data_IF_922576465331
#
_entry.id   IF_922576465331
#
_cell.length_a   1.000
_cell.length_b   1.000
_cell.length_c   1.000
_cell.angle_alpha   90.00
_cell.angle_beta   90.00
_cell.angle_gamma   90.00
#
_symmetry.space_group_name_H-M   'P 1'
#
loop_
_entity.id
_entity.type
_entity.pdbx_description
1 polymer ?
#
# COMPACT_ATOMS: atom_id res chain seq x y z
N UNK A 1 -2.39 14.94 0.70
CA UNK A 1 -3.29 14.81 0.93
C UNK A 1 -3.99 16.32 0.55
N UNK A 2 -4.94 16.48 -0.08
CA UNK A 2 -5.63 17.52 -1.43
C UNK A 2 -6.93 17.76 -0.95
N UNK A 3 -7.41 19.18 -1.21
CA UNK A 3 -8.88 19.52 -1.16
C UNK A 3 -9.17 20.44 -2.09
N UNK A 4 -10.27 19.63 -2.39
CA UNK A 4 -11.25 20.21 -3.66
C UNK A 4 -12.48 21.23 -3.05
N UNK A 5 -13.09 22.00 -3.65
CA UNK A 5 -14.24 22.42 -3.54
C UNK A 5 -15.20 22.88 -4.41
N UNK A 6 -16.55 22.82 -4.39
CA UNK A 6 -17.47 23.09 -5.61
C UNK A 6 -19.09 23.80 -4.61
N UNK A 7 -19.93 24.60 -5.59
CA UNK A 7 -20.86 24.61 -5.07
C UNK A 7 -21.77 23.78 -5.31
N UNK A 8 -23.09 23.61 -4.57
CA UNK A 8 -24.09 23.04 -4.48
C UNK A 8 -25.35 23.52 -5.40
N UNK A 9 -25.52 23.07 -6.47
CA UNK A 9 -26.80 23.89 -7.23
C UNK A 9 -28.05 23.51 -7.23
N UNK A 10 -28.66 22.45 -6.74
CA UNK A 10 -29.73 21.72 -6.38
C UNK A 10 -30.40 22.11 -5.04
N UNK A 11 -30.11 22.64 -4.12
CA UNK A 11 -30.48 22.86 -2.92
C UNK A 11 -30.04 21.47 -2.25
N UNK A 12 -29.77 20.43 -3.14
CA UNK A 12 -29.13 19.23 -2.33
C UNK A 12 -28.25 18.27 -2.73
N UNK A 13 -27.11 18.14 -2.32
CA UNK A 13 -25.77 17.41 -2.88
C UNK A 13 -26.62 16.04 -3.67
N UNK A 14 -26.17 16.14 -4.74
CA UNK A 14 -26.53 15.11 -5.78
C UNK A 14 -25.07 14.24 -6.16
N UNK A 15 -24.75 12.93 -6.79
CA UNK A 15 -23.98 12.19 -7.38
C UNK A 15 -22.96 12.73 -7.90
N UNK A 16 -23.75 13.74 -8.95
CA UNK A 16 -22.64 14.81 -10.20
C UNK A 16 -21.83 15.96 -8.99
N UNK A 17 -22.34 16.69 -7.84
CA UNK A 17 -21.79 17.19 -6.85
C UNK A 17 -19.98 16.72 -6.53
N UNK A 18 -20.88 15.03 -5.63
CA UNK A 18 -20.34 14.88 -5.08
C UNK A 18 -18.81 14.16 -6.09
N UNK A 19 -19.12 13.96 -7.83
CA UNK A 19 -18.04 13.96 -8.64
C UNK A 19 -17.38 14.56 -9.22
N UNK A 20 -18.18 15.93 -9.08
CA UNK A 20 -17.41 17.09 -9.03
C UNK A 20 -16.21 17.72 -8.40
N UNK A 21 -16.43 17.46 -6.97
CA UNK A 21 -15.56 17.69 -5.75
C UNK A 21 -14.60 17.36 -5.54
N UNK A 22 -14.56 15.83 -5.72
CA UNK A 22 -13.77 14.82 -6.32
C UNK A 22 -12.82 15.55 -7.22
N UNK A 23 -13.51 15.74 -8.37
CA UNK A 23 -12.78 15.81 -9.53
C UNK A 23 -11.78 17.10 -9.36
N UNK A 24 -12.30 18.38 -8.76
CA UNK A 24 -11.55 19.06 -8.03
C UNK A 24 -10.56 19.18 -7.26
N UNK A 25 -10.98 18.67 -6.11
CA UNK A 25 -9.87 17.67 -4.82
C UNK A 25 -8.22 16.96 -5.46
N UNK A 26 -8.83 16.47 -6.83
CA UNK A 26 -7.88 15.64 -7.55
C UNK A 26 -6.88 16.52 -8.37
N UNK A 27 -7.44 18.06 -8.79
CA UNK A 27 -6.92 18.21 -9.95
C UNK A 27 -5.49 19.19 -9.47
N UNK A 28 -4.77 18.49 -8.59
CA UNK A 28 -3.81 18.96 -8.58
C UNK A 28 -2.19 18.56 -9.59
N UNK A 29 -1.31 19.57 -9.40
CA UNK A 29 -0.09 19.11 -9.79
C UNK A 29 0.48 18.15 -9.50
N UNK A 30 0.47 17.03 -10.37
CA UNK A 30 1.60 15.85 -10.14
C UNK A 30 2.67 15.73 -11.04
N UNK A 31 3.68 15.49 -10.67
CA UNK A 31 4.93 15.41 -11.31
C UNK A 31 5.14 14.48 -12.82
N UNK A 32 5.04 14.41 -13.88
CA UNK A 32 4.96 14.31 -15.18
C UNK A 32 5.46 12.66 -15.37
N UNK A 33 6.39 12.23 -14.58
CA UNK A 33 6.62 10.87 -14.45
C UNK A 33 5.35 10.01 -13.41
N UNK A 34 4.99 10.67 -12.76
CA UNK A 34 4.07 9.94 -11.97
C UNK A 34 2.01 9.57 -12.49
N UNK A 35 1.47 9.18 -11.91
CA UNK A 35 0.15 9.09 -12.37
C UNK A 35 -0.40 9.17 -11.36
N UNK A 36 -1.55 9.27 -11.11
CA UNK A 36 -2.67 8.97 -9.93
C UNK A 36 -3.19 7.62 -10.50
N UNK A 37 -2.98 6.59 -8.96
CA UNK A 37 -3.43 5.24 -8.90
C UNK A 37 -4.76 5.43 -8.38
N UNK A 38 -5.24 6.28 -7.00
CA UNK A 38 -5.78 6.08 -6.44
C UNK A 38 -6.21 7.52 -5.91
N UNK A 39 -7.88 7.87 -5.93
CA UNK A 39 -8.00 9.20 -4.84
C UNK A 39 -9.86 8.58 -3.52
N UNK A 40 -9.30 8.23 -2.63
CA UNK A 40 -10.03 8.46 -1.53
C UNK A 40 -10.68 9.27 -0.85
N UNK A 41 -11.76 9.37 -0.64
CA UNK A 41 -12.36 10.33 0.34
C UNK A 41 -12.00 10.10 1.53
N UNK A 42 -11.74 11.48 2.57
CA UNK A 42 -11.40 11.17 3.91
C UNK A 42 -12.60 11.53 4.61
N UNK A 43 -13.15 12.94 3.98
CA UNK A 43 -14.30 13.49 4.55
C UNK A 43 -14.78 14.54 3.56
N UNK A 44 -15.95 14.48 3.74
CA UNK A 44 -16.68 16.13 3.48
C UNK A 44 -17.18 16.93 4.48
N UNK A 45 -16.98 18.18 3.62
CA UNK A 45 -17.44 19.02 4.90
C UNK A 45 -18.71 20.31 3.80
N UNK A 46 -19.63 20.57 4.52
CA UNK A 46 -20.81 21.42 3.77
C UNK A 46 -20.62 22.45 4.65
N UNK A 47 -20.64 23.36 4.20
CA UNK A 47 -20.60 24.77 5.01
C UNK A 47 -19.64 24.84 5.64
N UNK A 48 -20.09 24.84 7.02
CA UNK A 48 -19.25 24.71 8.57
C UNK A 48 -19.28 23.38 9.25
N UNK A 49 -19.56 22.63 8.78
CA UNK A 49 -20.45 21.28 9.16
C UNK A 49 -19.43 19.86 8.95
N UNK A 50 -18.18 19.87 9.53
CA UNK A 50 -17.09 18.51 9.03
C UNK A 50 -17.40 17.73 9.16
N UNK A 51 -16.50 16.32 9.09
CA UNK A 51 -16.80 14.90 9.24
C UNK A 51 -17.84 14.39 8.77
N UNK A 52 -18.15 14.73 7.56
CA UNK A 52 -19.64 14.44 6.76
C UNK A 52 -18.99 12.61 6.19
N UNK A 53 -19.29 11.60 5.94
CA UNK A 53 -18.90 10.59 5.46
C UNK A 53 -19.66 10.46 4.09
N UNK A 54 -20.76 10.48 4.34
CA UNK A 54 -21.74 10.60 2.91
C UNK A 54 -22.60 12.01 2.90
N UNK A 55 -22.07 12.54 1.98
CA UNK A 55 -22.88 13.91 1.85
C UNK A 55 -24.06 13.71 0.93
N UNK A 56 -24.09 13.28 -0.26
CA UNK A 56 -25.60 13.10 -1.37
C UNK A 56 -26.77 13.06 -0.02
N UNK A 57 -27.92 14.19 -0.48
CA UNK A 57 -29.25 14.27 -0.26
C UNK A 57 -29.11 15.56 1.42
N UNK A 58 -27.73 15.93 1.59
CA UNK A 58 -27.45 17.14 2.59
C UNK A 58 -27.94 18.38 1.79
N UNK A 59 -28.49 19.12 2.17
CA UNK A 59 -28.19 20.87 1.64
C UNK A 59 -27.42 21.31 2.21
N UNK A 60 -26.95 22.41 1.44
CA UNK A 60 -26.09 23.75 1.59
C UNK A 60 -25.34 24.35 0.74
N UNK A 61 -24.53 25.32 0.52
CA UNK A 61 -24.16 25.72 -0.25
C UNK A 61 -22.88 25.82 -0.80
N UNK A 62 -21.71 25.21 -0.21
CA UNK A 62 -20.81 24.42 -0.86
C UNK A 62 -20.45 23.43 -0.31
N UNK A 63 -20.07 22.68 -0.67
CA UNK A 63 -19.24 21.63 -0.39
C UNK A 63 -17.83 21.61 -0.45
N UNK A 64 -16.99 20.90 0.37
CA UNK A 64 -15.48 20.67 -0.01
C UNK A 64 -15.36 19.09 0.38
N UNK A 65 -14.49 18.24 0.15
CA UNK A 65 -14.17 17.10 0.07
C UNK A 65 -12.21 17.35 0.35
N UNK A 66 -11.74 16.38 1.64
CA UNK A 66 -10.74 15.94 1.63
C UNK A 66 -10.69 14.95 1.16
N UNK A 67 -9.54 14.64 0.43
CA UNK A 67 -9.16 13.39 -0.13
C UNK A 67 -7.73 12.66 -0.08
N UNK A 68 -7.53 11.69 0.22
CA UNK A 68 -6.05 11.06 0.38
C UNK A 68 -5.80 10.32 -1.12
N UNK A 69 -5.02 10.86 -2.19
CA UNK A 69 -4.22 10.77 -3.23
C UNK A 69 -2.88 9.86 -3.37
N UNK A 70 -3.13 8.48 -3.86
CA UNK A 70 -2.29 7.87 -3.99
C UNK A 70 -1.49 7.61 -5.17
N UNK A 71 -0.37 8.17 -5.36
CA UNK A 71 0.32 7.98 -7.08
C UNK A 71 1.51 6.84 -7.45
N UNK A 72 1.90 6.71 -8.45
CA UNK A 72 2.44 5.83 -8.44
C UNK A 72 3.95 6.07 -9.66
N UNK A 73 5.15 5.59 -10.14
CA UNK A 73 5.53 5.82 -11.36
C UNK A 73 5.27 5.68 -12.41
N UNK A 74 4.93 6.25 -13.61
CA UNK A 74 3.91 6.15 -14.80
C UNK A 74 4.47 4.89 -15.34
N UNK A 75 5.98 4.60 -15.41
CA UNK A 75 6.63 3.48 -16.45
C UNK A 75 6.40 2.37 -15.73
N UNK A 76 6.20 2.30 -14.50
CA UNK A 76 6.45 1.07 -13.68
C UNK A 76 5.10 0.65 -13.52
N UNK A 77 3.61 1.48 -13.66
CA UNK A 77 2.33 1.08 -14.01
C UNK A 77 2.51 0.61 -15.12
N UNK A 78 2.41 0.90 -16.74
CA UNK A 78 2.50 0.37 -18.00
C UNK A 78 3.53 -0.52 -18.19
N UNK A 79 4.60 -0.84 -17.47
CA UNK A 79 5.41 -1.87 -17.74
C UNK A 79 4.61 -3.49 -16.94
N UNK A 80 3.74 -3.11 -15.86
CA UNK A 80 2.71 -3.96 -15.25
C UNK A 80 1.27 -4.59 -16.24
N UNK A 81 0.66 -3.38 -16.87
CA UNK A 81 -0.33 -3.48 -17.82
C UNK A 81 0.32 -4.12 -18.92
N UNK A 82 1.21 -3.65 -19.41
CA UNK A 82 2.01 -4.39 -20.25
C UNK A 82 1.84 -6.11 -20.37
N UNK A 83 3.04 -6.27 -19.24
CA UNK A 83 2.87 -7.65 -19.42
C UNK A 83 1.84 -9.56 -19.19
N UNK A 84 0.86 -8.06 -18.45
CA UNK A 84 -0.60 -8.79 -18.33
C UNK A 84 -1.46 -9.15 -19.81
N UNK A 85 -0.70 -7.73 -20.81
CA UNK A 85 -1.69 -7.67 -21.83
C UNK A 85 -0.91 -8.95 -23.15
N UNK A 86 0.17 -9.45 -22.47
CA UNK A 86 0.85 -10.21 -23.37
C UNK A 86 0.46 -11.89 -23.38
N UNK A 87 -0.31 -11.73 -22.33
CA UNK A 87 -0.83 -12.71 -22.31
C UNK A 87 -2.70 -12.60 -22.35
N UNK A 88 -3.00 -12.09 -23.19
CA UNK A 88 -4.32 -11.63 -24.13
C UNK A 88 -5.04 -11.89 -22.97
N UNK A 89 -4.94 -10.48 -21.87
CA UNK A 89 -5.66 -10.60 -20.87
C UNK A 89 -6.06 -8.55 -20.72
N UNK A 90 -6.79 -8.49 -20.41
CA UNK A 90 -7.50 -6.76 -20.03
C UNK A 90 -7.02 -6.51 -18.73
N UNK A 91 -6.49 -5.52 -18.35
CA UNK A 91 -6.35 -5.04 -16.72
C UNK A 91 -7.50 -4.10 -16.95
N UNK A 92 -8.77 -4.02 -15.92
CA UNK A 92 -9.58 -2.97 -15.11
C UNK A 92 -8.89 -2.05 -14.70
N UNK A 93 -8.00 -2.47 -12.86
CA UNK A 93 -7.26 -1.48 -12.60
C UNK A 93 -5.85 -1.88 -12.15
N UNK A 94 -5.95 -0.88 -11.46
CA UNK A 94 -4.42 -1.16 -10.81
C UNK A 94 -4.48 -0.81 -9.32
N UNK A 95 -4.35 -1.40 -8.33
CA UNK A 95 -4.38 -1.11 -7.05
C UNK A 95 -3.41 -1.04 -6.16
N UNK A 96 -2.92 -0.38 -4.92
CA UNK A 96 -1.81 -0.07 -4.22
C UNK A 96 -1.73 -1.86 -3.25
N UNK A 97 -0.89 -1.85 -3.41
CA UNK A 97 -0.82 -2.97 -2.82
C UNK A 97 -1.34 -3.23 -1.01
N UNK A 98 -0.78 -2.38 -0.47
CA UNK A 98 -1.09 -2.31 1.03
C UNK A 98 -2.68 -1.95 1.22
N UNK A 99 -3.24 -1.08 0.30
CA UNK A 99 -4.53 -0.99 0.19
C UNK A 99 -5.71 -2.28 -0.23
N UNK A 100 -5.15 -2.87 -1.21
CA UNK A 100 -5.69 -4.66 -1.12
C UNK A 100 -5.31 -5.29 -0.19
N UNK A 101 -4.39 -5.63 0.66
CA UNK A 101 -4.05 -5.94 1.82
C UNK A 101 -5.02 -5.61 2.71
N UNK A 102 -5.18 -4.45 2.99
CA UNK A 102 -6.01 -3.60 4.15
C UNK A 102 -7.14 -4.44 4.15
N UNK A 103 -8.32 -4.40 2.82
CA UNK A 103 -9.72 -4.95 2.21
C UNK A 103 -9.64 -6.31 3.21
N UNK A 104 -8.55 -7.21 2.89
CA UNK A 104 -8.68 -8.57 2.84
C UNK A 104 -8.43 -9.41 4.43
N UNK A 105 -7.55 -8.52 5.20
CA UNK A 105 -7.38 -8.75 6.41
C UNK A 105 -8.04 -7.76 7.83
N UNK A 106 -8.40 -6.63 7.23
CA UNK A 106 -8.48 -5.32 8.43
C UNK A 106 -10.53 -5.39 8.48
N UNK A 107 -10.90 -5.28 9.99
CA UNK A 107 -12.52 -5.47 9.87
C UNK A 107 -12.91 -4.08 10.28
N UNK A 108 -14.03 -3.79 9.94
CA UNK A 108 -14.50 -2.23 9.70
C UNK A 108 -14.45 -1.76 11.10
N UNK A 109 -14.60 -2.61 12.28
CA UNK A 109 -13.97 -2.04 13.92
C UNK A 109 -12.59 -1.66 13.91
N UNK A 110 -11.76 -2.12 13.36
CA UNK A 110 -10.43 -1.97 13.54
C UNK A 110 -9.56 -0.65 12.61
N UNK A 111 -10.27 -0.54 11.26
CA UNK A 111 -10.17 0.78 10.81
C UNK A 111 -11.08 1.84 11.36
N UNK A 112 -12.33 1.91 11.76
CA UNK A 112 -12.50 2.83 12.47
C UNK A 112 -11.65 3.31 14.12
N UNK A 113 -11.64 2.46 14.94
CA UNK A 113 -10.79 2.38 15.91
C UNK A 113 -9.35 2.82 15.73
N UNK A 114 -8.67 2.92 14.82
CA UNK A 114 -7.01 2.72 14.50
C UNK A 114 -6.69 1.91 14.42
N UNK A 115 -5.88 1.28 13.53
CA UNK A 115 -5.00 0.29 12.95
C UNK A 115 -4.01 0.98 12.33
N UNK A 116 -3.06 0.62 12.34
CA UNK A 116 -1.65 0.59 11.15
C UNK A 116 -1.36 -0.90 10.30
N UNK A 117 -1.33 -1.07 8.87
CA UNK A 117 -1.13 -2.21 8.79
C UNK A 117 0.08 -2.15 8.21
N UNK A 118 0.83 -2.95 8.12
CA UNK A 118 2.07 -2.97 8.04
C UNK A 118 2.30 -4.63 6.61
N UNK A 119 2.05 -4.22 5.36
CA UNK A 119 2.50 -5.45 4.49
C UNK A 119 4.30 -5.10 4.09
N UNK A 120 4.53 -6.44 4.00
CA UNK A 120 6.08 -6.57 3.84
C UNK A 120 6.43 -7.49 2.70
N UNK A 121 6.50 -7.15 1.72
CA UNK A 121 7.05 -7.87 0.51
C UNK A 121 8.32 -8.03 0.26
N UNK A 122 9.01 -8.56 -1.15
CA UNK A 122 10.18 -9.32 -1.08
C UNK A 122 11.40 -7.43 -1.57
N UNK A 123 10.23 -6.76 -2.13
CA UNK A 123 11.29 -5.15 -2.26
C UNK A 123 11.15 -4.14 -0.92
N UNK A 124 9.52 -3.81 -0.93
CA UNK A 124 9.04 -2.75 -0.43
C UNK A 124 8.22 -3.22 1.27
N UNK A 125 8.27 -2.67 2.16
CA UNK A 125 7.25 -2.32 2.96
C UNK A 125 6.41 -1.96 2.58
N UNK A 126 5.21 -1.94 2.61
CA UNK A 126 3.95 -0.94 2.49
C UNK A 126 3.13 -0.47 3.98
N UNK A 127 3.08 1.11 4.09
CA UNK A 127 2.13 1.13 5.05
C UNK A 127 0.75 1.69 4.82
N UNK A 128 -0.37 1.17 5.44
CA UNK A 128 -1.49 2.15 5.52
C UNK A 128 -1.79 2.52 7.18
N UNK A 129 -2.59 3.05 6.85
CA UNK A 129 -3.03 3.81 8.55
C UNK A 129 -4.58 4.13 8.32
N UNK A 130 -5.06 3.74 9.02
CA UNK A 130 -6.97 4.31 9.11
C UNK A 130 -7.03 4.67 10.81
N UNK A 131 -7.96 5.66 10.54
CA UNK A 131 -8.64 6.23 11.88
C UNK A 131 -9.73 7.21 11.78
N UNK A 132 -11.04 6.32 12.67
CA UNK A 132 -12.55 6.76 12.17
C UNK A 132 -12.94 6.26 10.74
N UNK A 133 -12.28 4.87 10.66
CA UNK A 133 -12.93 3.85 9.20
C UNK A 133 -12.78 4.75 7.60
N UNK A 134 -11.28 5.61 7.89
CA UNK A 134 -11.11 5.85 6.47
C UNK A 134 -9.20 5.96 6.55
N UNK A 135 -8.47 5.70 5.64
CA UNK A 135 -7.43 5.97 5.20
C UNK A 135 -7.12 7.46 5.51
N UNK A 136 -5.77 7.24 6.43
CA UNK A 136 -5.29 8.91 6.99
C UNK A 136 -3.83 8.63 6.28
N UNK A 137 -3.22 7.70 5.76
CA UNK A 137 -1.58 7.86 5.78
C UNK A 137 -1.57 6.36 4.66
N UNK A 138 -0.50 6.85 4.06
CA UNK A 138 0.11 5.62 3.13
C UNK A 138 1.88 5.75 3.38
N UNK A 139 2.64 4.65 3.71
CA UNK A 139 3.61 5.09 3.29
C UNK A 139 4.19 3.91 2.65
N UNK A 140 5.92 3.80 1.90
CA UNK A 140 6.78 2.79 0.85
C UNK A 140 7.81 3.02 1.43
N UNK A 141 8.15 1.69 2.72
CA UNK A 141 10.02 1.61 2.44
C UNK A 141 10.73 0.95 1.59
N UNK A 142 11.64 1.13 1.28
CA UNK A 142 11.92 0.49 -0.09
C UNK A 142 13.61 -0.46 0.87
N UNK A 143 12.83 -1.49 1.63
CA UNK A 143 13.39 -2.27 2.36
C UNK A 143 12.32 -3.22 3.17
N UNK A 144 12.69 -4.72 2.59
CA UNK A 144 11.98 -5.64 2.91
C UNK A 144 12.98 -7.20 2.98
N UNK A 145 11.97 -7.74 2.33
CA UNK A 145 12.43 -9.35 2.14
C UNK A 145 13.98 -9.49 1.96
N UNK A 146 14.27 -9.40 0.45
CA UNK A 146 15.47 -9.33 -0.64
C UNK A 146 16.66 -8.74 0.52
N UNK A 147 16.65 -7.97 1.20
CA UNK A 147 18.20 -7.27 1.87
C UNK A 147 17.90 -8.24 3.11
N UNK A 148 17.05 -8.46 4.15
CA UNK A 148 17.29 -10.29 4.62
C UNK A 148 18.08 -11.10 3.84
N UNK A 149 17.69 -11.56 2.85
CA UNK A 149 17.84 -12.62 2.44
C UNK A 149 19.49 -12.23 1.53
N UNK A 150 19.99 -10.91 1.57
CA UNK A 150 21.24 -10.63 0.58
C UNK A 150 22.27 -10.49 1.80
N UNK A 151 21.77 -10.56 3.15
CA UNK A 151 22.25 -10.59 4.23
C UNK A 151 22.93 -11.87 4.43
N UNK A 152 21.90 -13.04 4.84
CA UNK A 152 22.33 -14.51 4.92
C UNK A 152 23.30 -14.49 3.78
N UNK A 153 23.12 -14.65 2.86
CA UNK A 153 23.71 -14.54 1.35
C UNK A 153 25.10 -14.25 2.06
N UNK A 154 25.62 -12.84 2.49
CA UNK A 154 26.80 -12.45 2.52
C UNK A 154 26.87 -13.28 3.97
N UNK A 155 26.68 -13.26 4.72
CA UNK A 155 27.10 -13.34 6.27
C UNK A 155 27.82 -15.14 5.89
N UNK A 156 26.56 -15.82 5.81
CA UNK A 156 26.79 -17.27 5.03
C UNK A 156 27.95 -17.97 3.78
N UNK A 157 28.35 -16.74 2.96
CA UNK A 157 28.85 -16.85 2.09
C UNK A 157 28.17 -18.29 1.11
N UNK A 158 26.91 -18.07 1.08
CA UNK A 158 25.92 -18.85 0.19
C UNK A 158 25.16 -18.08 -0.99
N UNK A 159 24.49 -18.69 -2.16
CA UNK A 159 23.89 -18.46 -3.21
C UNK A 159 22.80 -17.38 -3.03
N UNK A 160 22.30 -17.09 -3.74
CA UNK A 160 21.13 -15.76 -2.95
C UNK A 160 19.41 -17.00 -3.24
N UNK A 161 19.51 -17.91 -3.78
CA UNK A 161 18.47 -18.94 -3.93
C UNK A 161 18.48 -19.85 -2.56
N UNK A 162 19.75 -20.29 -2.28
CA UNK A 162 19.92 -20.90 -1.13
C UNK A 162 19.82 -19.95 0.06
N UNK A 163 20.05 -18.59 0.31
CA UNK A 163 19.76 -17.84 1.28
C UNK A 163 18.45 -17.95 1.39
N UNK A 164 17.37 -17.66 0.34
CA UNK A 164 15.83 -17.39 0.28
C UNK A 164 15.53 -18.55 0.64
N UNK A 165 15.74 -19.89 0.44
CA UNK A 165 15.43 -21.30 0.85
C UNK A 165 15.56 -21.07 2.61
N UNK A 166 17.00 -20.60 3.39
CA UNK A 166 17.18 -20.70 4.30
C UNK A 166 16.86 -20.11 5.32
N UNK A 167 16.06 -18.95 4.29
CA UNK A 167 15.53 -17.45 5.24
C UNK A 167 13.64 -18.23 5.52
N UNK A 168 13.52 -18.83 4.53
CA UNK A 168 11.90 -19.19 4.53
C UNK A 168 12.12 -20.63 5.03
N UNK A 169 12.93 -21.12 5.90
CA UNK A 169 12.60 -22.56 6.65
C UNK A 169 13.19 -22.44 7.66
N UNK A 170 14.11 -21.84 7.80
CA UNK A 170 14.78 -21.74 9.33
C UNK A 170 15.02 -20.09 10.00
N UNK A 171 14.40 -19.24 9.37
CA UNK A 171 14.39 -18.27 10.23
C UNK A 171 13.32 -18.26 11.52
N UNK A 172 14.17 -17.10 12.08
CA UNK A 172 13.27 -16.95 13.12
C UNK A 172 13.22 -15.37 13.84
N UNK A 173 12.54 -14.55 13.36
CA UNK A 173 12.69 -12.91 13.51
C UNK A 173 12.90 -12.76 15.23
N UNK A 174 12.50 -13.40 16.26
CA UNK A 174 13.02 -13.48 17.56
C UNK A 174 13.51 -14.64 18.32
N UNK A 175 15.35 -14.05 18.29
CA UNK A 175 16.38 -14.97 18.78
C UNK A 175 15.82 -15.92 20.11
N UNK A 176 14.89 -15.43 21.02
CA UNK A 176 14.87 -16.01 22.09
C UNK A 176 13.70 -17.34 21.73
N UNK A 177 13.44 -17.67 20.65
CA UNK A 177 12.52 -18.57 20.02
C UNK A 177 13.27 -19.76 19.42
N UNK A 178 14.87 -19.28 19.15
CA UNK A 178 15.44 -20.38 18.10
C UNK A 178 15.82 -21.56 19.28
N UNK A 179 15.79 -22.13 18.87
CA UNK A 179 16.71 -23.11 19.41
C UNK A 179 17.85 -23.94 19.22
N UNK A 180 18.83 -23.77 20.73
CA UNK A 180 20.27 -23.39 20.57
C UNK A 180 20.59 -24.99 20.10
N UNK A 181 20.11 -26.01 20.08
CA UNK A 181 20.39 -27.51 19.73
C UNK A 181 20.22 -27.49 17.89
N UNK A 182 19.33 -26.68 17.54
CA UNK A 182 19.47 -26.77 15.76
C UNK A 182 20.63 -26.23 14.97
N UNK A 183 20.78 -27.06 13.92
CA UNK A 183 21.91 -26.94 13.24
C UNK A 183 20.54 -26.49 11.46
N UNK A 184 21.77 -25.62 10.95
CA UNK A 184 21.51 -25.55 9.59
C UNK A 184 22.56 -25.96 8.72
N UNK A 185 22.51 -27.05 7.75
CA UNK A 185 22.92 -26.99 6.54
C UNK A 185 23.02 -25.89 6.02
N UNK A 186 24.21 -25.24 5.28
CA UNK A 186 24.42 -23.80 4.53
C UNK A 186 25.36 -24.56 3.38
N UNK A 187 25.02 -24.24 2.01
CA UNK A 187 25.60 -24.79 0.91
C UNK A 187 26.50 -23.45 0.55
N UNK A 188 27.65 -23.68 0.04
CA UNK A 188 28.64 -22.94 -0.01
C UNK A 188 28.70 -22.94 -1.66
N UNK A 189 29.36 -21.54 -1.89
CA UNK A 189 29.82 -20.69 -3.49
C UNK A 189 30.74 -22.02 -3.31
N UNK A 190 30.76 -21.88 -4.85
CA UNK A 190 32.18 -22.47 -6.16
C UNK A 190 32.44 -23.71 -5.70
N UNK A 191 31.45 -24.59 -5.63
CA UNK A 191 31.45 -26.54 -5.61
C UNK A 191 32.22 -26.67 -4.56
N UNK A 192 31.99 -26.09 -3.04
CA UNK A 192 32.38 -26.36 -1.91
C UNK A 192 31.31 -26.97 -0.97
N UNK A 193 31.77 -28.19 -0.51
CA UNK A 193 30.88 -28.81 0.60
C UNK A 193 29.80 -27.68 1.68
N UNK A 194 28.64 -28.85 1.53
CA UNK A 194 28.30 -27.89 2.69
C UNK A 194 28.58 -27.51 4.24
N UNK A 195 28.08 -26.56 4.75
CA UNK A 195 28.83 -26.39 6.28
C UNK A 195 27.40 -26.66 7.10
N UNK A 196 27.64 -27.36 8.23
CA UNK A 196 26.75 -27.27 9.34
C UNK A 196 27.09 -25.86 10.25
N UNK A 197 25.93 -25.45 10.55
CA UNK A 197 26.11 -23.91 11.04
C UNK A 197 25.39 -24.25 12.77
N UNK A 198 25.87 -23.44 13.71
CA UNK A 198 25.21 -23.62 15.03
C UNK A 198 24.34 -22.07 15.16
#
# INVERSE_FOLDING_TARGET
NESGMVPINEAEVTQDDVDAVIHAAKSVPIAQERRILHVLPQEFIIDSQESIKSPIGMSGVRMEARVHIITCANDMAKNIVKAVERCSLSVDCLVFSALASSTSVLTEDEKDLGVALVDMGAGTIDICIYTGGVLRHTAVIPAAGNQVTSDIAKIFRTPLNHAEEIKTKYACALRQMVNKDEHIEVPSVGGRPARSME
#
